data_IF_912478010549
#
_entry.id   IF_912478010549
#
_cell.length_a   1.000
_cell.length_b   1.000
_cell.length_c   1.000
_cell.angle_alpha   90.00
_cell.angle_beta   90.00
_cell.angle_gamma   90.00
#
_symmetry.space_group_name_H-M   'P 1'
#
loop_
_entity.id
_entity.type
_entity.pdbx_description
1 polymer ?
#
# COMPACT_ATOMS: atom_id res chain seq x y z
N UNK A 1 30.15 -37.79 -72.61
CA UNK A 1 29.62 -37.82 -71.41
C UNK A 1 30.00 -37.21 -70.05
N UNK A 2 30.01 -36.00 -69.34
CA UNK A 2 30.35 -35.91 -68.60
C UNK A 2 29.42 -34.53 -68.49
N UNK A 3 28.99 -34.03 -68.23
CA UNK A 3 28.38 -32.74 -67.73
C UNK A 3 26.73 -32.52 -67.31
N UNK A 4 26.08 -33.45 -66.47
CA UNK A 4 24.74 -32.93 -65.79
C UNK A 4 24.47 -33.19 -64.43
N UNK A 5 25.65 -33.47 -64.05
CA UNK A 5 25.31 -33.82 -62.14
C UNK A 5 25.92 -32.45 -61.30
N UNK A 6 26.34 -31.52 -61.72
CA UNK A 6 26.59 -30.38 -60.76
C UNK A 6 25.70 -29.32 -60.44
N UNK A 7 24.19 -29.20 -61.02
CA UNK A 7 23.72 -28.04 -61.15
C UNK A 7 22.13 -28.41 -60.15
N UNK A 8 21.93 -29.79 -59.32
CA UNK A 8 20.71 -30.11 -58.40
C UNK A 8 21.20 -29.76 -56.74
N UNK A 9 22.35 -29.54 -56.44
CA UNK A 9 22.91 -29.01 -55.21
C UNK A 9 22.86 -27.60 -54.61
N UNK A 10 22.30 -26.84 -55.13
CA UNK A 10 22.11 -25.08 -54.85
C UNK A 10 20.61 -24.71 -54.77
N UNK A 11 19.83 -25.49 -54.42
CA UNK A 11 18.36 -25.03 -54.54
C UNK A 11 17.64 -25.74 -52.72
N UNK A 12 18.24 -26.59 -52.25
CA UNK A 12 18.04 -27.28 -51.35
C UNK A 12 18.22 -26.27 -49.52
N UNK A 13 19.19 -25.18 -50.00
CA UNK A 13 19.84 -24.18 -48.99
C UNK A 13 18.88 -23.40 -48.62
N UNK A 14 17.92 -22.68 -48.69
CA UNK A 14 17.29 -21.46 -49.15
C UNK A 14 16.00 -21.73 -48.65
N UNK A 15 15.79 -22.55 -47.61
CA UNK A 15 14.43 -22.86 -46.91
C UNK A 15 14.24 -23.14 -45.78
N UNK A 16 15.78 -22.58 -45.08
CA UNK A 16 15.60 -22.95 -43.44
C UNK A 16 15.82 -21.16 -42.62
N UNK A 17 15.14 -20.37 -43.32
CA UNK A 17 15.09 -18.98 -42.74
C UNK A 17 13.87 -18.72 -42.86
N UNK A 18 13.06 -19.77 -42.48
CA UNK A 18 11.53 -19.35 -41.62
C UNK A 18 12.08 -18.64 -40.07
N UNK A 19 11.83 -17.31 -40.02
CA UNK A 19 12.02 -16.73 -38.77
C UNK A 19 10.78 -16.84 -37.88
N UNK A 20 11.54 -17.72 -36.78
CA UNK A 20 10.74 -18.07 -35.77
C UNK A 20 10.35 -16.01 -35.62
N UNK A 21 9.06 -15.77 -35.52
CA UNK A 21 8.25 -14.59 -35.54
C UNK A 21 7.93 -14.11 -33.93
N UNK A 22 9.26 -13.18 -33.82
CA UNK A 22 9.08 -13.02 -32.49
C UNK A 22 8.22 -12.52 -31.32
N UNK A 23 6.59 -12.64 -31.63
CA UNK A 23 5.67 -11.83 -31.61
C UNK A 23 4.98 -12.73 -30.39
N UNK A 24 5.45 -14.18 -30.36
CA UNK A 24 5.13 -15.10 -29.04
C UNK A 24 5.42 -15.47 -28.12
N UNK A 25 6.81 -14.52 -27.92
CA UNK A 25 7.53 -14.70 -26.68
C UNK A 25 6.89 -14.51 -25.11
N UNK A 26 6.21 -15.03 -24.58
CA UNK A 26 5.92 -15.08 -23.07
C UNK A 26 6.28 -15.08 -21.87
N UNK A 27 6.81 -14.30 -20.95
CA UNK A 27 7.00 -15.19 -19.89
C UNK A 27 6.08 -14.70 -18.33
N UNK A 28 6.36 -15.72 -17.41
CA UNK A 28 5.95 -15.66 -16.18
C UNK A 28 6.88 -14.88 -15.26
N UNK A 29 5.88 -13.65 -14.53
CA UNK A 29 6.40 -13.29 -13.38
C UNK A 29 5.58 -12.91 -12.41
N UNK A 30 6.09 -13.17 -11.17
CA UNK A 30 5.58 -13.38 -9.70
C UNK A 30 5.20 -11.60 -9.48
N UNK A 31 4.20 -11.27 -9.21
CA UNK A 31 4.10 -10.04 -8.42
C UNK A 31 4.36 -10.54 -7.02
N UNK A 32 5.19 -9.69 -5.93
CA UNK A 32 4.98 -10.16 -4.59
C UNK A 32 4.03 -9.44 -3.53
N UNK A 33 3.56 -10.39 -2.91
CA UNK A 33 2.72 -9.83 -2.14
C UNK A 33 3.02 -8.69 -1.22
N UNK A 34 2.03 -7.59 -0.64
CA UNK A 34 2.52 -6.10 -0.28
C UNK A 34 1.13 -5.91 0.38
N UNK A 35 1.64 -4.83 1.37
CA UNK A 35 0.54 -4.30 1.79
C UNK A 35 0.48 -2.87 1.60
N UNK A 36 -0.22 -2.22 1.26
CA UNK A 36 -0.58 -0.84 0.81
C UNK A 36 -1.39 -0.23 1.58
N UNK A 37 -1.01 0.74 2.51
CA UNK A 37 -1.81 2.20 2.94
C UNK A 37 -2.61 2.85 2.09
N UNK A 38 -3.94 2.67 2.53
CA UNK A 38 -4.99 3.39 1.57
C UNK A 38 -5.77 4.79 2.80
N UNK A 39 -6.41 6.04 2.28
CA UNK A 39 -7.16 6.52 3.07
C UNK A 39 -8.43 5.65 3.88
N UNK A 40 -8.86 4.36 3.29
CA UNK A 40 -9.84 3.90 4.19
C UNK A 40 -9.24 2.44 5.06
N UNK A 41 -7.97 2.21 4.58
CA UNK A 41 -7.18 1.17 5.83
C UNK A 41 -5.80 0.72 5.00
N UNK A 42 -5.48 -0.54 5.61
CA UNK A 42 -4.48 -1.18 4.78
C UNK A 42 -4.90 -2.05 4.03
N UNK A 43 -4.90 -2.48 2.92
CA UNK A 43 -5.25 -3.23 2.30
C UNK A 43 -3.82 -4.24 1.82
N UNK A 44 -4.07 -5.48 2.35
CA UNK A 44 -3.45 -6.47 1.64
C UNK A 44 -3.53 -7.28 0.22
N UNK A 45 -2.69 -7.07 -0.42
CA UNK A 45 -2.60 -7.73 -1.85
C UNK A 45 -1.93 -8.90 -1.87
N UNK A 46 -2.16 -10.39 -1.98
CA UNK A 46 -1.68 -11.44 -2.30
C UNK A 46 -0.81 -11.27 -3.47
N UNK A 47 0.51 -12.48 -3.18
CA UNK A 47 1.13 -12.41 -4.55
C UNK A 47 0.54 -13.28 -5.54
N UNK A 48 0.59 -12.86 -6.74
CA UNK A 48 -0.26 -13.72 -8.31
C UNK A 48 0.81 -13.67 -9.21
N UNK A 49 0.82 -14.38 -10.45
CA UNK A 49 1.29 -14.68 -11.53
C UNK A 49 0.48 -13.73 -12.56
N UNK A 50 1.38 -13.54 -13.53
CA UNK A 50 1.09 -12.81 -14.68
C UNK A 50 1.93 -12.69 -15.77
N UNK A 51 1.25 -13.54 -17.14
CA UNK A 51 1.78 -13.86 -18.14
C UNK A 51 2.24 -12.13 -18.90
N UNK A 52 3.48 -12.15 -19.17
CA UNK A 52 3.51 -10.76 -20.27
C UNK A 52 4.93 -10.93 -21.10
N UNK A 53 4.35 -9.97 -22.27
CA UNK A 53 5.79 -10.19 -23.21
C UNK A 53 6.59 -10.54 -22.68
N UNK A 54 7.63 -10.88 -23.32
CA UNK A 54 9.38 -11.27 -23.14
C UNK A 54 10.38 -9.74 -22.86
N UNK A 55 9.41 -8.68 -23.72
CA UNK A 55 10.11 -7.76 -23.73
C UNK A 55 9.46 -6.86 -22.60
N UNK A 56 8.23 -7.03 -21.53
CA UNK A 56 7.38 -6.40 -20.53
C UNK A 56 8.76 -5.87 -19.68
N UNK A 57 8.52 -4.57 -19.31
CA UNK A 57 9.28 -3.68 -17.41
C UNK A 57 8.62 -3.67 -16.55
N UNK A 58 9.05 -4.63 -16.19
CA UNK A 58 8.34 -4.38 -14.22
C UNK A 58 8.39 -2.75 -14.15
N UNK A 59 6.92 -1.87 -14.06
CA UNK A 59 7.30 -0.66 -13.34
C UNK A 59 7.76 -0.49 -12.46
N UNK A 60 9.02 0.13 -11.45
CA UNK A 60 9.31 0.01 -10.24
C UNK A 60 7.75 0.65 -9.20
N UNK A 61 8.02 -0.31 -7.73
CA UNK A 61 6.85 -0.26 -7.30
C UNK A 61 6.93 1.30 -6.53
N UNK A 62 6.08 2.37 -7.08
CA UNK A 62 5.65 3.62 -6.19
C UNK A 62 5.51 2.99 -4.86
N UNK A 63 6.76 3.80 -4.08
CA UNK A 63 6.64 3.97 -2.35
C UNK A 63 5.53 5.11 -2.34
N UNK A 64 4.80 4.32 -1.38
CA UNK A 64 3.53 5.86 -0.19
C UNK A 64 4.98 6.77 0.13
N UNK A 65 4.65 8.08 -0.30
CA UNK A 65 5.76 8.94 0.08
C UNK A 65 4.83 9.73 1.32
N UNK A 66 5.60 9.83 2.20
CA UNK A 66 5.44 10.27 3.48
C UNK A 66 5.99 11.81 3.44
N UNK A 67 4.98 12.64 4.58
CA UNK A 67 5.50 13.68 3.91
C UNK A 67 6.54 14.28 5.47
N UNK A 68 7.71 14.37 4.90
CA UNK A 68 9.21 14.45 5.88
C UNK A 68 9.06 15.75 6.73
N UNK A 69 8.25 16.77 6.23
CA UNK A 69 8.28 18.04 7.12
C UNK A 69 6.72 18.34 8.05
N UNK A 70 6.87 17.30 9.17
CA UNK A 70 5.87 16.81 10.07
C UNK A 70 6.21 16.52 11.22
N UNK A 71 5.09 17.06 11.39
CA UNK A 71 4.55 16.44 13.70
C UNK A 71 3.40 16.74 14.04
N UNK A 72 3.45 16.16 15.11
CA UNK A 72 2.23 16.12 15.46
C UNK A 72 2.05 16.13 17.04
N UNK A 73 1.13 16.70 17.69
CA UNK A 73 0.69 16.42 18.74
C UNK A 73 -0.55 15.68 19.40
N UNK A 74 -0.13 15.34 20.90
CA UNK A 74 -1.50 14.52 21.25
C UNK A 74 -2.60 15.25 22.17
N UNK A 75 -3.38 15.64 21.89
CA UNK A 75 -3.97 16.41 23.10
C UNK A 75 -4.71 15.35 23.80
N UNK A 76 -5.26 14.80 23.27
CA UNK A 76 -6.55 13.25 23.91
C UNK A 76 -5.69 12.01 23.08
N UNK A 77 -5.85 11.07 23.90
CA UNK A 77 -6.09 9.74 23.12
C UNK A 77 -6.38 9.04 24.74
N UNK A 78 -7.03 8.38 24.78
CA UNK A 78 -8.33 7.63 25.48
C UNK A 78 -8.85 6.18 24.51
N UNK A 79 -8.30 5.14 25.60
CA UNK A 79 -9.54 3.58 25.01
C UNK A 79 -9.61 3.39 26.71
N UNK A 80 -11.14 3.16 26.38
CA UNK A 80 -12.28 2.56 27.39
C UNK A 80 -12.40 1.44 26.91
N UNK A 81 -11.78 0.21 27.57
CA UNK A 81 -11.75 -1.28 27.18
C UNK A 81 -13.61 -2.00 27.73
N UNK A 82 -14.06 -1.25 28.59
CA UNK A 82 -15.62 -1.22 28.96
C UNK A 82 -16.01 -0.63 29.23
N UNK A 83 -17.37 -0.12 28.50
CA UNK A 83 -18.05 1.21 29.04
C UNK A 83 -18.88 0.84 30.06
N UNK A 84 -19.40 -0.37 30.59
CA UNK A 84 -20.61 -0.98 31.11
C UNK A 84 -21.46 -1.26 30.24
N UNK A 85 -21.35 -1.30 29.00
CA UNK A 85 -22.55 -1.57 27.81
C UNK A 85 -21.98 -2.38 26.80
N UNK A 86 -21.35 -3.08 26.98
CA UNK A 86 -20.83 -4.81 26.44
C UNK A 86 -19.66 -3.91 24.88
N UNK A 87 -19.45 -2.56 25.42
CA UNK A 87 -18.94 -1.64 24.21
C UNK A 87 -17.16 -1.27 24.86
N UNK A 88 -16.76 -1.12 23.83
CA UNK A 88 -15.18 -0.98 24.42
C UNK A 88 -15.04 0.50 23.62
N UNK A 89 -14.34 2.00 24.06
CA UNK A 89 -14.56 3.08 23.44
C UNK A 89 -13.03 3.75 23.11
N UNK A 90 -12.68 4.06 22.18
CA UNK A 90 -11.53 5.04 21.30
C UNK A 90 -12.14 6.53 21.25
N UNK A 91 -11.27 7.29 22.17
CA UNK A 91 -11.61 8.50 22.07
C UNK A 91 -9.77 9.39 21.29
N UNK A 92 -9.83 9.80 20.64
CA UNK A 92 -8.73 10.79 20.22
C UNK A 92 -8.77 12.27 19.64
N UNK A 93 -8.01 13.23 19.79
CA UNK A 93 -7.74 14.69 19.41
C UNK A 93 -5.87 14.63 19.43
N UNK A 94 -5.93 15.08 17.93
CA UNK A 94 -4.85 14.77 17.61
C UNK A 94 -4.13 16.06 16.74
N UNK A 95 -3.00 16.70 17.31
CA UNK A 95 -3.04 18.01 16.48
C UNK A 95 -1.77 17.63 14.89
N UNK A 96 -2.29 17.63 13.75
CA UNK A 96 -1.39 17.38 12.61
C UNK A 96 -0.23 19.13 12.42
N UNK A 97 1.10 18.80 11.85
CA UNK A 97 1.51 19.66 11.53
C UNK A 97 2.19 19.85 10.49
N UNK A 98 1.86 20.50 9.64
CA UNK A 98 2.76 20.35 8.20
C UNK A 98 4.04 21.59 8.46
N UNK A 99 4.95 21.19 8.46
CA UNK A 99 6.37 22.18 8.66
C UNK A 99 6.66 22.60 7.12
N UNK A 100 5.85 22.46 6.33
CA UNK A 100 6.78 22.53 4.54
C UNK A 100 5.96 24.09 4.56
N UNK A 101 6.20 24.52 3.53
CA UNK A 101 5.87 25.82 2.59
C UNK A 101 5.11 25.10 1.70
N UNK A 102 4.96 24.08 1.20
CA UNK A 102 3.33 23.58 0.68
C UNK A 102 2.11 22.92 1.02
N UNK A 103 1.06 23.12 0.55
CA UNK A 103 0.23 22.68 0.92
C UNK A 103 0.19 20.91 0.32
N UNK A 104 -0.49 20.28 1.24
CA UNK A 104 -0.24 18.54 0.72
C UNK A 104 -1.92 17.98 1.02
N UNK A 105 -1.94 17.17 0.19
CA UNK A 105 -3.46 16.14 0.05
C UNK A 105 -2.86 15.24 0.48
N UNK A 106 -3.54 14.38 1.59
CA UNK A 106 -2.88 12.89 2.01
C UNK A 106 -4.21 12.74 3.04
N UNK A 107 -3.36 11.79 4.19
CA UNK A 107 -4.33 11.37 5.24
C UNK A 107 -3.00 10.76 6.57
N UNK A 108 -3.77 10.93 7.68
CA UNK A 108 -2.76 10.37 8.88
C UNK A 108 -3.21 8.96 8.91
N UNK A 109 -1.99 8.49 9.35
CA UNK A 109 -2.00 6.56 10.21
C UNK A 109 -1.21 6.66 10.80
N UNK A 110 -2.21 6.30 11.72
CA UNK A 110 -2.12 6.50 13.33
C UNK A 110 -1.64 4.52 13.15
N UNK A 111 -0.33 4.44 14.37
CA UNK A 111 0.40 3.01 14.60
C UNK A 111 -0.12 2.73 16.13
N UNK A 112 -0.74 1.97 16.01
CA UNK A 112 -1.40 1.71 18.03
C UNK A 112 -0.89 0.65 18.34
N UNK A 113 -0.47 0.25 19.71
CA UNK A 113 -0.33 -1.03 19.93
C UNK A 113 -1.30 -1.37 21.01
N UNK A 114 -2.23 -2.65 20.65
CA UNK A 114 -3.31 -3.08 21.27
C UNK A 114 -3.09 -4.59 21.51
N UNK A 115 -2.86 -4.49 23.33
CA UNK A 115 -2.53 -5.11 23.79
C UNK A 115 -1.06 -6.03 23.18
N UNK A 116 -0.14 -5.77 22.65
CA UNK A 116 1.10 -6.24 22.28
C UNK A 116 0.69 -6.36 20.93
N UNK A 117 0.13 -6.02 20.39
CA UNK A 117 -0.21 -6.02 18.50
C UNK A 117 -0.14 -4.26 18.39
N UNK A 118 0.85 -4.30 17.30
CA UNK A 118 1.18 -3.44 16.53
C UNK A 118 0.80 -3.11 15.42
N UNK A 119 -0.47 -2.65 14.87
CA UNK A 119 -1.24 -2.19 13.72
C UNK A 119 -0.82 -0.95 13.40
N UNK A 120 -0.70 -0.59 12.08
CA UNK A 120 -1.07 0.69 11.03
C UNK A 120 -1.97 0.77 10.57
N UNK A 121 -2.81 1.79 10.38
CA UNK A 121 -4.40 2.15 9.79
C UNK A 121 -5.54 1.71 10.46
N UNK A 122 -5.57 0.81 11.58
CA UNK A 122 -6.40 0.58 12.52
C UNK A 122 -7.40 1.35 12.85
N UNK A 123 -7.07 2.42 13.41
CA UNK A 123 -8.56 3.71 13.91
C UNK A 123 -8.34 4.86 12.95
N UNK A 124 -9.21 5.41 12.49
CA UNK A 124 -8.99 6.34 11.20
C UNK A 124 -10.23 7.38 11.87
N UNK A 125 -10.10 8.84 11.42
CA UNK A 125 -10.86 9.56 10.93
C UNK A 125 -10.47 9.97 9.54
N UNK A 126 -11.84 10.54 8.77
CA UNK A 126 -11.68 11.35 7.53
C UNK A 126 -11.06 12.83 7.78
N UNK A 127 -10.80 13.54 8.82
CA UNK A 127 -10.53 14.53 8.83
C UNK A 127 -9.66 14.79 8.77
N UNK A 128 -8.43 16.21 8.00
CA UNK A 128 -7.64 16.63 7.85
C UNK A 128 -6.64 15.62 6.79
N UNK A 129 -7.60 15.55 5.57
CA UNK A 129 -7.34 14.96 4.23
C UNK A 129 -6.44 16.17 3.12
N UNK A 130 -6.33 17.41 3.88
CA UNK A 130 -5.60 18.33 3.18
C UNK A 130 -4.94 19.03 4.22
N UNK A 131 -3.60 19.56 4.61
CA UNK A 131 -3.08 20.22 5.11
C UNK A 131 -2.31 21.33 4.03
N UNK A 132 -2.64 22.78 4.76
CA UNK A 132 -2.25 24.46 4.55
C UNK A 132 -0.81 24.09 4.42
N UNK A 133 0.13 24.95 3.59
CA UNK A 133 1.43 25.62 4.08
C UNK A 133 1.79 25.76 5.23
N UNK A 134 2.69 25.09 6.47
CA UNK A 134 3.01 26.08 7.29
C UNK A 134 1.75 26.31 8.68
N UNK A 135 1.02 24.90 8.43
CA UNK A 135 -0.19 24.93 9.74
C UNK A 135 -0.52 23.40 9.99
N UNK A 136 -1.75 23.88 10.45
CA UNK A 136 -2.23 22.28 11.69
C UNK A 136 -3.71 22.50 11.15
N UNK A 137 -4.10 21.05 11.24
CA UNK A 137 -5.40 20.61 11.61
C UNK A 137 -5.16 19.52 12.69
N UNK A 138 -6.40 19.78 13.57
CA UNK A 138 -7.23 18.45 14.41
C UNK A 138 -7.56 17.70 14.06
N UNK A 139 -7.01 16.51 13.73
CA UNK A 139 -7.94 14.96 14.02
C UNK A 139 -8.51 14.77 14.95
N UNK A 140 -10.11 14.07 14.61
CA UNK A 140 -10.46 13.61 16.33
C UNK A 140 -11.40 12.61 15.77
N UNK A 141 -11.90 11.81 16.64
CA UNK A 141 -11.91 10.12 16.72
C UNK A 141 -12.70 9.97 17.93
N UNK A 142 -14.28 9.68 17.87
CA UNK A 142 -14.24 9.28 19.00
C UNK A 142 -15.59 7.89 18.60
N UNK A 143 -15.30 6.73 18.60
CA UNK A 143 -16.23 5.36 18.51
C UNK A 143 -16.16 4.53 19.23
N UNK A 144 -17.97 3.84 19.77
CA UNK A 144 -17.53 2.46 20.62
C UNK A 144 -17.66 1.27 19.59
N UNK A 145 -16.93 0.27 20.20
CA UNK A 145 -17.30 -1.11 19.38
C UNK A 145 -17.98 -1.78 20.42
N UNK A 146 -18.48 -2.79 19.61
CA UNK A 146 -18.73 -4.46 20.57
C UNK A 146 -17.97 -5.16 20.81
N UNK A 147 -17.92 -5.43 22.41
CA UNK A 147 -16.96 -6.35 22.51
C UNK A 147 -17.89 -7.78 22.38
N UNK A 148 -16.60 -8.87 21.79
CA UNK A 148 -17.10 -10.01 21.58
C UNK A 148 -16.84 -11.15 22.85
N UNK A 149 -17.06 -11.09 23.58
CA UNK A 149 -16.43 -12.03 24.83
C UNK A 149 -16.15 -13.25 24.47
N UNK A 150 -16.98 -14.02 23.18
CA UNK A 150 -16.17 -15.11 23.02
C UNK A 150 -15.05 -15.51 22.24
N UNK A 151 -14.46 -13.83 21.85
CA UNK A 151 -13.30 -13.80 20.86
C UNK A 151 -12.14 -13.67 21.94
N UNK A 152 -12.34 -12.66 22.94
CA UNK A 152 -11.67 -12.19 23.75
C UNK A 152 -11.80 -10.17 23.46
N UNK A 153 -11.49 -9.54 23.90
CA UNK A 153 -11.56 -8.33 23.96
C UNK A 153 -10.32 -7.15 23.87
N UNK A 154 -9.80 -5.98 23.77
CA UNK A 154 -8.75 -5.40 23.70
C UNK A 154 -8.65 -5.10 25.20
N UNK A 155 -7.77 -4.96 26.15
CA UNK A 155 -7.98 -4.50 27.04
C UNK A 155 -7.19 -3.16 27.72
N UNK A 156 -5.87 -2.64 26.16
CA UNK A 156 -5.21 -1.46 26.30
C UNK A 156 -5.31 -1.60 24.61
N UNK A 157 -5.17 0.30 24.52
CA UNK A 157 -4.58 0.51 23.33
C UNK A 157 -4.02 1.87 23.51
N UNK A 158 -2.44 1.71 22.81
CA UNK A 158 -1.79 3.02 22.75
C UNK A 158 -1.16 3.41 22.16
N UNK A 159 -1.16 4.95 21.31
CA UNK A 159 -0.62 5.34 20.15
C UNK A 159 0.95 4.92 20.50
N UNK A 160 1.47 4.59 19.41
CA UNK A 160 3.36 3.97 18.67
C UNK A 160 3.80 5.82 18.42
N UNK A 161 3.02 5.90 17.19
CA UNK A 161 2.74 6.97 16.01
C UNK A 161 1.78 7.40 15.37
N UNK A 162 2.05 8.92 14.81
CA UNK A 162 1.62 9.09 13.73
C UNK A 162 2.43 9.76 12.52
N UNK A 163 1.95 8.68 11.25
CA UNK A 163 2.45 9.92 10.02
C UNK A 163 1.33 10.24 9.03
N UNK A 164 1.94 11.12 8.49
CA UNK A 164 1.30 11.94 7.34
C UNK A 164 1.39 10.99 5.64
N UNK A 165 0.15 10.49 4.78
CA UNK A 165 1.29 10.14 3.59
C UNK A 165 0.37 10.68 2.73
N UNK A 166 0.97 11.35 1.78
CA UNK A 166 0.68 12.41 0.37
C UNK A 166 -0.05 11.03 -0.62
N UNK A 167 -1.38 11.86 -0.87
CA UNK A 167 -1.72 10.95 -1.99
C UNK A 167 -1.28 12.28 -3.38
N UNK A 168 -1.00 11.42 -4.46
CA UNK A 168 -1.27 11.99 -5.85
C UNK A 168 -2.49 12.33 -6.60
#
# INVERSE_FOLDING_TARGET
MKTVTKMCLGVLISLLFIGCNSSDCNKEIVIEERTILTPSGSSYIPSYQLTVPCDYVIPPLEEQVRLKEFSYEVVQFVFTPDTGRNTARLQYQIKLNNLSNQQVKGFPILTTDADGIVVAGGYRSTSCEQLEANSSCIVTYDKEFAINVNVGFTKSVKLVKVEYYITK
#
